data_IF_482006127567
#
_entry.id   IF_482006127567
#
_cell.length_a   1.000
_cell.length_b   1.000
_cell.length_c   1.000
_cell.angle_alpha   90.00
_cell.angle_beta   90.00
_cell.angle_gamma   90.00
#
_symmetry.space_group_name_H-M   'P 1'
#
loop_
_entity.id
_entity.type
_entity.pdbx_description
1 polymer ?
#
# COMPACT_ATOMS: atom_id res chain seq x y z
N UNK A 1 1.52 12.87 2.74
CA UNK A 1 1.62 12.58 1.04
C UNK A 1 3.02 12.41 0.36
N UNK A 2 4.03 13.24 0.68
CA UNK A 2 5.68 13.39 0.53
C UNK A 2 6.15 12.11 0.47
N UNK A 3 6.06 11.38 1.74
CA UNK A 3 6.55 10.13 1.60
C UNK A 3 5.98 8.84 0.92
N UNK A 4 4.97 9.02 0.71
CA UNK A 4 4.47 7.52 -0.62
C UNK A 4 5.34 7.91 -1.65
N UNK A 5 5.42 9.29 -2.21
CA UNK A 5 5.90 9.43 -3.53
C UNK A 5 7.38 9.74 -3.55
N UNK A 6 8.10 10.15 -2.42
CA UNK A 6 9.21 9.04 -2.06
C UNK A 6 10.05 7.87 -2.75
N UNK A 7 9.16 7.24 -1.79
CA UNK A 7 9.25 5.92 -1.28
C UNK A 7 8.98 4.96 -2.86
N UNK A 8 7.66 5.51 -3.39
CA UNK A 8 7.81 4.92 -5.07
C UNK A 8 8.62 5.15 -5.75
N UNK A 9 9.37 6.66 -6.05
CA UNK A 9 10.42 7.14 -6.64
C UNK A 9 11.35 6.49 -6.19
N UNK A 10 12.05 6.04 -4.95
CA UNK A 10 13.34 5.07 -4.92
C UNK A 10 12.82 3.74 -4.99
N UNK A 11 12.33 3.60 -5.07
CA UNK A 11 11.91 1.85 -5.31
C UNK A 11 12.36 1.78 -7.12
N UNK A 12 11.41 3.07 -7.51
CA UNK A 12 11.37 2.46 -9.40
C UNK A 12 12.66 3.00 -10.22
N UNK A 13 13.65 3.70 -9.22
CA UNK A 13 14.89 4.45 -9.78
C UNK A 13 15.58 3.19 -9.37
N UNK A 14 15.51 2.25 -7.98
CA UNK A 14 16.85 0.72 -7.81
C UNK A 14 15.98 0.11 -8.54
N UNK A 15 14.89 -0.41 -9.01
CA UNK A 15 14.54 -1.63 -8.79
C UNK A 15 13.42 -1.61 -9.98
N UNK A 16 13.07 -0.25 -10.62
CA UNK A 16 12.22 -0.36 -11.64
C UNK A 16 12.05 -1.31 -12.95
N UNK A 17 13.01 -1.37 -13.50
CA UNK A 17 13.93 -2.54 -14.78
C UNK A 17 12.89 -3.91 -14.46
N UNK A 18 13.11 -4.52 -13.10
CA UNK A 18 13.20 -5.95 -12.91
C UNK A 18 11.41 -5.67 -11.78
N UNK A 19 10.73 -5.03 -12.05
CA UNK A 19 9.68 -4.74 -12.01
C UNK A 19 8.84 -4.68 -13.13
N UNK A 20 9.06 -3.71 -13.78
CA UNK A 20 8.79 -3.94 -15.17
C UNK A 20 8.54 -4.71 -16.02
N UNK A 21 9.70 -5.91 -16.32
CA UNK A 21 9.77 -7.07 -16.62
C UNK A 21 8.63 -8.35 -16.03
N UNK A 22 8.21 -7.92 -14.52
CA UNK A 22 7.25 -9.07 -13.94
C UNK A 22 8.39 -9.81 -13.50
N UNK A 23 9.70 -9.31 -12.65
CA UNK A 23 10.36 -10.49 -12.11
C UNK A 23 10.65 -10.14 -10.46
N UNK A 24 9.99 -8.75 -10.59
CA UNK A 24 9.60 -8.31 -8.98
C UNK A 24 8.43 -7.88 -8.76
N UNK A 25 7.46 -7.66 -7.69
CA UNK A 25 6.11 -7.24 -7.17
C UNK A 25 7.28 -6.28 -5.63
N UNK A 26 6.27 -5.20 -5.57
CA UNK A 26 6.17 -4.52 -4.68
C UNK A 26 4.82 -4.22 -3.62
N UNK A 27 4.91 -4.35 -2.49
CA UNK A 27 3.76 -4.12 -1.46
C UNK A 27 4.18 -3.18 -0.57
N UNK A 28 3.34 -2.00 -0.73
CA UNK A 28 3.68 -0.59 -0.17
C UNK A 28 2.08 -0.95 1.40
N UNK A 29 2.69 -0.54 2.33
CA UNK A 29 1.75 -0.43 3.57
C UNK A 29 2.23 0.97 4.03
N UNK A 30 1.25 1.93 3.82
CA UNK A 30 0.76 2.77 4.42
C UNK A 30 0.23 2.84 5.91
N UNK A 31 1.14 3.33 6.78
CA UNK A 31 0.43 3.41 8.08
C UNK A 31 0.60 5.09 8.67
N UNK A 32 -0.50 5.07 9.28
CA UNK A 32 -0.37 6.88 9.57
C UNK A 32 -1.30 7.14 11.39
N UNK A 33 -0.87 8.27 11.97
CA UNK A 33 -1.37 8.37 13.22
C UNK A 33 -2.46 9.14 13.56
N UNK A 34 -2.71 9.46 12.39
CA UNK A 34 -3.89 10.26 11.84
C UNK A 34 -4.09 11.65 11.64
N UNK A 35 -2.91 12.38 11.50
CA UNK A 35 -2.19 13.52 11.20
C UNK A 35 -1.68 13.28 9.86
N UNK A 36 -3.35 13.66 9.22
CA UNK A 36 -2.67 13.57 7.67
C UNK A 36 -2.38 14.90 7.25
N UNK A 37 -0.86 15.48 6.64
CA UNK A 37 0.02 16.13 5.83
C UNK A 37 0.31 17.74 6.53
N UNK A 38 1.55 17.51 6.61
CA UNK A 38 2.21 18.71 6.23
C UNK A 38 3.00 18.75 4.94
N UNK A 39 2.93 18.16 4.11
CA UNK A 39 2.95 17.73 2.76
C UNK A 39 3.30 19.25 2.06
N UNK A 40 4.54 18.93 1.48
CA UNK A 40 4.69 20.30 0.37
C UNK A 40 5.09 20.20 -0.91
N UNK A 41 5.07 18.84 -1.29
CA UNK A 41 5.65 18.60 -2.73
C UNK A 41 4.26 17.60 -3.67
N UNK A 42 4.06 16.63 -2.99
CA UNK A 42 3.12 15.91 -3.68
C UNK A 42 1.80 16.28 -2.81
N UNK A 43 0.20 16.37 -4.05
CA UNK A 43 -0.99 16.32 -3.52
C UNK A 43 -1.92 14.86 -3.43
N UNK A 44 -2.87 15.13 -2.64
CA UNK A 44 -3.50 14.27 -2.56
C UNK A 44 -4.45 13.45 -4.45
N UNK A 45 -4.07 14.49 -4.86
CA UNK A 45 -4.75 13.91 -5.86
C UNK A 45 -3.13 12.98 -7.59
N UNK A 46 -2.34 13.83 -6.81
CA UNK A 46 -1.21 13.10 -7.91
C UNK A 46 -0.89 11.54 -6.98
N UNK A 47 -0.72 11.62 -5.81
CA UNK A 47 -0.81 10.19 -5.15
C UNK A 47 -1.63 9.08 -5.74
N UNK A 48 -3.02 9.70 -5.13
CA UNK A 48 -4.15 9.01 -5.29
C UNK A 48 -4.03 8.19 -7.20
N UNK A 49 -3.44 9.64 -8.27
CA UNK A 49 -3.79 9.00 -9.43
C UNK A 49 -2.01 7.63 -9.60
N UNK A 50 -1.55 7.85 -8.70
CA UNK A 50 0.46 7.35 -9.24
C UNK A 50 -0.34 6.15 -8.56
N UNK A 51 -0.82 5.87 -7.10
CA UNK A 51 -1.63 4.56 -6.90
C UNK A 51 -2.20 3.84 -8.01
N UNK A 52 -2.94 4.68 -8.31
CA UNK A 52 -3.83 3.27 -9.16
C UNK A 52 -3.38 3.56 -10.69
N UNK A 53 -2.27 4.18 -11.22
CA UNK A 53 -1.28 3.20 -12.19
C UNK A 53 -0.24 2.50 -12.07
N UNK A 54 0.10 2.62 -10.76
CA UNK A 54 0.90 1.64 -10.27
C UNK A 54 0.25 0.09 -9.83
N UNK A 55 -1.12 0.15 -9.11
CA UNK A 55 -1.77 -1.05 -9.67
C UNK A 55 -2.24 -1.85 -10.50
N UNK A 56 -2.40 -1.02 -11.70
CA UNK A 56 -2.86 -1.24 -13.06
C UNK A 56 -2.17 -2.04 -13.76
N UNK A 57 -0.49 -2.30 -12.91
CA UNK A 57 0.45 -2.94 -13.77
C UNK A 57 0.59 -4.38 -13.07
N UNK A 58 -0.57 -4.75 -12.33
CA UNK A 58 -0.59 -5.98 -11.16
C UNK A 58 0.84 -6.47 -10.54
N UNK A 59 2.08 -5.30 -10.47
CA UNK A 59 3.29 -5.47 -9.75
C UNK A 59 3.22 -4.80 -8.64
N UNK A 60 2.27 -3.95 -8.34
CA UNK A 60 2.13 -2.66 -6.96
C UNK A 60 0.73 -3.66 -6.51
N UNK A 61 0.57 -3.41 -5.05
CA UNK A 61 0.26 -3.50 -4.53
C UNK A 61 -0.01 -2.51 -3.29
N UNK A 62 -0.81 -1.44 -2.63
CA UNK A 62 -1.05 -0.86 -1.53
C UNK A 62 -2.16 -1.16 -0.49
N UNK A 63 -2.22 -0.81 0.80
CA UNK A 63 -2.73 -1.04 2.07
C UNK A 63 -2.36 -0.11 2.57
N UNK A 64 -3.57 0.60 2.91
CA UNK A 64 -3.78 1.67 3.96
C UNK A 64 -4.19 1.40 5.29
N UNK A 65 -3.44 1.67 6.81
CA UNK A 65 -3.64 1.45 8.18
C UNK A 65 -3.77 2.72 8.32
N UNK A 66 -5.01 3.40 8.98
CA UNK A 66 -5.18 4.83 9.65
C UNK A 66 -5.75 4.03 10.91
N UNK A 67 -5.13 5.07 11.74
CA UNK A 67 -6.23 5.24 12.96
C UNK A 67 -7.59 5.75 12.71
N UNK A 68 -8.11 4.54 13.13
CA UNK A 68 -10.22 5.40 13.89
C UNK A 68 -10.79 5.25 12.48
N UNK A 69 -11.93 6.06 12.79
CA UNK A 69 -13.12 5.95 11.28
C UNK A 69 -12.83 6.21 9.98
N UNK A 70 -12.10 7.31 9.64
CA UNK A 70 -11.11 8.14 9.12
C UNK A 70 -10.75 7.09 7.75
N UNK A 71 -10.09 6.02 8.29
CA UNK A 71 -8.70 5.53 7.62
C UNK A 71 -9.57 4.54 6.48
N UNK A 72 -10.93 4.43 6.38
CA UNK A 72 -12.07 4.02 5.00
C UNK A 72 -11.71 5.36 4.03
N UNK A 73 -11.84 6.37 4.39
CA UNK A 73 -12.30 7.91 3.69
C UNK A 73 -11.34 8.31 2.60
N UNK A 74 -9.86 7.77 3.74
CA UNK A 74 -8.61 8.29 3.10
C UNK A 74 -8.25 7.00 2.21
N UNK A 75 -8.51 6.01 2.38
CA UNK A 75 -7.90 4.84 1.57
C UNK A 75 -8.60 5.02 0.38
N UNK A 76 -10.06 5.51 0.53
CA UNK A 76 -10.66 5.89 -1.05
C UNK A 76 -10.43 6.83 -1.18
N UNK A 77 -10.12 7.68 -1.09
CA UNK A 77 -9.52 9.59 -1.31
C UNK A 77 -7.67 8.86 -2.14
N UNK A 78 -7.29 7.69 -1.95
CA UNK A 78 -5.98 7.15 -2.23
C UNK A 78 -5.92 6.00 -3.46
N UNK A 79 -7.63 5.97 -3.52
CA UNK A 79 -7.61 5.07 -5.16
C UNK A 79 -7.47 3.42 -4.41
N UNK A 80 -7.02 3.07 -2.85
CA UNK A 80 -6.64 1.91 -2.22
C UNK A 80 -8.13 1.12 -2.06
N UNK A 81 -8.21 0.19 -2.76
CA UNK A 81 -8.89 -0.83 -2.67
C UNK A 81 -9.48 -0.78 -0.54
N UNK A 82 -10.63 -1.01 -0.88
CA UNK A 82 -11.67 -1.17 0.61
C UNK A 82 -11.02 -2.72 1.65
N UNK A 83 -11.15 -4.10 0.54
CA UNK A 83 -10.68 -5.31 0.90
C UNK A 83 -8.36 -4.66 0.91
N UNK A 84 -7.90 -3.65 0.68
CA UNK A 84 -6.38 -3.49 1.36
C UNK A 84 -6.64 -1.92 2.16
N UNK A 85 -7.94 -2.23 3.18
CA UNK A 85 -7.40 -0.90 3.65
C UNK A 85 -8.14 -1.13 5.33
N UNK A 86 -7.70 -1.19 6.31
CA UNK A 86 -7.86 -1.09 7.81
C UNK A 86 -7.68 0.00 8.53
N UNK A 87 -8.47 -0.26 9.37
CA UNK A 87 -8.71 0.94 11.08
C UNK A 87 -7.56 -0.20 11.80
N UNK A 88 -6.68 1.08 12.51
CA UNK A 88 -6.40 0.19 13.89
C UNK A 88 -5.60 1.21 14.84
N UNK A 89 -5.61 0.46 16.04
CA UNK A 89 -5.51 1.34 17.16
C UNK A 89 -4.26 1.37 17.48
N UNK A 90 -3.42 2.39 18.15
CA UNK A 90 -2.04 2.41 18.56
C UNK A 90 -1.90 1.30 19.78
N UNK A 91 -2.72 1.02 20.17
CA UNK A 91 -2.81 0.08 21.56
C UNK A 91 -2.57 -1.40 21.06
N UNK A 92 -3.41 -1.55 19.60
CA UNK A 92 -3.27 -2.97 19.18
C UNK A 92 -2.30 -3.40 17.84
N UNK A 93 -1.10 -2.33 17.76
CA UNK A 93 -0.28 -2.24 16.84
C UNK A 93 0.39 -3.36 16.73
N UNK A 94 0.44 -4.30 17.78
CA UNK A 94 1.68 -5.26 18.19
C UNK A 94 0.64 -6.50 17.03
N UNK A 95 -0.59 -6.42 17.32
CA UNK A 95 -1.65 -7.42 16.75
C UNK A 95 -1.99 -6.73 15.27
N UNK A 96 -1.96 -6.07 14.87
CA UNK A 96 -1.84 -5.64 13.70
C UNK A 96 -0.89 -5.62 12.73
N UNK A 97 0.61 -5.64 12.95
CA UNK A 97 1.84 -6.07 12.49
C UNK A 97 1.52 -7.65 12.49
N UNK A 98 1.40 -8.28 13.19
CA UNK A 98 1.37 -9.93 13.18
C UNK A 98 0.09 -9.95 12.40
N UNK A 99 -0.95 -9.95 11.89
CA UNK A 99 -2.10 -10.41 11.14
C UNK A 99 -1.35 -10.03 9.88
N UNK A 100 -0.75 -8.34 9.25
CA UNK A 100 0.35 -8.07 8.23
C UNK A 100 1.56 -9.47 7.78
N UNK A 101 1.56 -9.77 8.77
CA UNK A 101 2.72 -10.83 8.55
C UNK A 101 2.26 -12.18 8.01
N UNK A 102 0.91 -12.51 9.00
CA UNK A 102 0.70 -13.69 8.09
C UNK A 102 -0.05 -13.25 6.66
N UNK A 103 -0.91 -11.98 6.71
CA UNK A 103 -1.34 -11.72 5.29
C UNK A 103 -0.51 -11.74 4.03
N UNK A 104 1.01 -11.05 4.26
CA UNK A 104 1.87 -11.01 3.56
C UNK A 104 2.78 -12.66 3.33
N UNK A 105 2.81 -13.62 4.11
CA UNK A 105 2.64 -14.87 4.37
C UNK A 105 1.97 -15.60 2.49
N UNK A 106 0.74 -15.16 3.27
CA UNK A 106 -0.06 -16.09 2.08
C UNK A 106 -0.35 -15.47 0.59
N UNK A 107 0.10 -13.83 0.74
CA UNK A 107 0.28 -13.09 -0.26
C UNK A 107 1.65 -14.25 -1.58
N UNK A 108 2.69 -14.14 -0.78
CA UNK A 108 3.81 -14.57 -1.31
C UNK A 108 3.46 -16.22 -1.65
N UNK A 109 2.79 -16.31 -1.12
CA UNK A 109 2.58 -18.56 -1.10
C UNK A 109 1.33 -18.19 -2.70
N UNK A 110 0.62 -17.81 -2.86
CA UNK A 110 -0.44 -17.47 -3.77
C UNK A 110 0.25 -16.56 -4.97
N UNK A 111 1.41 -16.05 -5.07
CA UNK A 111 2.43 -15.18 -5.76
C UNK A 111 3.44 -16.37 -6.13
N UNK A 112 3.50 -17.37 -5.40
CA UNK A 112 4.91 -18.24 -5.86
C UNK A 112 4.00 -19.24 -6.92
N UNK A 113 2.51 -19.78 -6.52
CA UNK A 113 1.85 -20.63 -7.30
C UNK A 113 1.35 -19.86 -8.72
N UNK A 114 1.62 -18.97 -8.93
CA UNK A 114 1.55 -18.04 -10.24
C UNK A 114 0.03 -17.28 -10.04
N UNK A 115 -0.59 -17.03 -9.02
CA UNK A 115 -1.80 -16.76 -8.64
C UNK A 115 -1.97 -15.07 -8.37
N UNK A 116 -2.34 -14.07 -9.48
CA UNK A 116 -1.99 -12.80 -8.72
C UNK A 116 -3.44 -12.34 -7.93
N UNK A 117 -2.48 -12.01 -6.88
CA UNK A 117 -3.81 -11.87 -5.59
C UNK A 117 -4.26 -9.96 -5.68
N UNK A 118 -5.47 -9.25 -5.96
CA UNK A 118 -4.84 -8.13 -5.35
C UNK A 118 -5.52 -7.72 -4.34
N UNK A 119 -6.24 -8.41 -3.35
CA UNK A 119 -6.37 -8.07 -2.02
C UNK A 119 -5.37 -8.56 -1.10
N UNK A 120 -4.49 -7.83 -0.36
CA UNK A 120 -3.72 -8.01 0.09
C UNK A 120 -4.15 -8.68 1.70
N UNK A 121 -5.28 -7.99 2.22
CA UNK A 121 -5.43 -8.29 3.50
C UNK A 121 -6.61 -9.39 3.70
N UNK A 122 -7.41 -9.80 2.56
CA UNK A 122 -8.28 -11.00 2.51
C UNK A 122 -7.86 -12.36 1.50
#
# INVERSE_FOLDING_TARGET
MDAIGHSVHHIRTEHGKEIDKGKASVVVIIMTDGMENASRLYSFPEISRMIAQLEATDFWTFTFLGADLDAFEIGRMLNIRAANTKSFYKAAMVDTLCEMSVAMESYMEEKKSGRVKKDFLK
#
